data_IF_687444229853
#
_entry.id   IF_687444229853
#
_cell.length_a   1.000
_cell.length_b   1.000
_cell.length_c   1.000
_cell.angle_alpha   90.00
_cell.angle_beta   90.00
_cell.angle_gamma   90.00
#
_symmetry.space_group_name_H-M   'P 1'
#
loop_
_entity.id
_entity.type
_entity.pdbx_description
1 polymer ?
#
# COMPACT_ATOMS: atom_id res chain seq x y z
N UNK A 1 14.46 -0.62 -6.69
CA UNK A 1 14.54 0.70 -7.88
C UNK A 1 13.53 1.40 -8.21
N UNK A 2 13.49 2.88 -8.87
CA UNK A 2 12.60 3.14 -9.39
C UNK A 2 11.03 2.53 -10.52
N UNK A 3 12.29 1.69 -10.93
CA UNK A 3 11.12 0.32 -12.06
C UNK A 3 10.48 -0.26 -11.14
N UNK A 4 11.10 -1.12 -9.88
CA UNK A 4 9.97 -1.81 -8.92
C UNK A 4 9.32 -0.91 -8.24
N UNK A 5 9.11 0.42 -7.96
CA UNK A 5 8.05 1.35 -7.40
C UNK A 5 7.33 1.25 -8.36
N UNK A 6 7.12 1.57 -9.81
CA UNK A 6 6.64 1.64 -11.02
C UNK A 6 5.47 0.21 -10.60
N UNK A 7 6.06 -0.54 -10.98
CA UNK A 7 5.58 -1.89 -11.28
C UNK A 7 4.97 -1.98 -9.72
N UNK A 8 5.29 -2.21 -8.95
CA UNK A 8 4.16 -1.85 -7.50
C UNK A 8 2.88 -0.91 -7.30
N UNK A 9 3.19 0.07 -7.61
CA UNK A 9 1.97 1.07 -8.24
C UNK A 9 1.04 0.12 -9.29
N UNK A 10 1.66 -0.11 -10.30
CA UNK A 10 0.54 -0.59 -10.94
C UNK A 10 -0.06 -2.18 -10.77
N UNK A 11 0.61 -2.64 -10.03
CA UNK A 11 0.10 -3.86 -9.23
C UNK A 11 -0.81 -3.38 -8.32
N UNK A 12 -0.58 -2.55 -7.49
CA UNK A 12 -1.45 -2.36 -6.42
C UNK A 12 -2.93 -1.46 -6.97
N UNK A 13 -2.73 -0.90 -8.33
CA UNK A 13 -3.81 0.43 -8.47
C UNK A 13 -4.51 -1.07 -9.20
N UNK A 14 -4.07 -2.52 -9.95
CA UNK A 14 -4.76 -3.41 -10.67
C UNK A 14 -5.48 -4.16 -9.32
N UNK A 15 -5.18 -4.49 -8.10
CA UNK A 15 -6.12 -4.66 -7.38
C UNK A 15 -7.03 -4.17 -6.92
N UNK A 16 -7.52 -2.07 -6.72
CA UNK A 16 -7.97 -1.75 -6.42
C UNK A 16 -7.52 -0.62 -5.55
N UNK A 17 -6.16 -1.19 -4.96
CA UNK A 17 -5.82 -0.27 -4.00
C UNK A 17 -6.23 1.45 -3.74
N UNK A 18 -6.35 1.97 -2.98
CA UNK A 18 -6.85 3.18 -2.55
C UNK A 18 -5.37 3.97 -2.34
N UNK A 19 -5.43 4.99 -1.91
CA UNK A 19 -3.89 5.95 -2.09
C UNK A 19 -2.95 5.45 -1.19
N UNK A 20 -3.31 4.75 0.24
CA UNK A 20 -1.79 4.31 0.42
C UNK A 20 -1.39 3.21 -0.50
N UNK A 21 -1.98 2.27 -1.32
CA UNK A 21 -1.67 1.61 -2.33
C UNK A 21 -1.20 1.41 -2.88
N UNK A 22 -1.21 2.99 -3.48
CA UNK A 22 -0.55 4.00 -4.63
C UNK A 22 1.10 4.70 -4.43
N UNK A 23 1.07 4.66 -2.75
CA UNK A 23 2.23 4.95 -2.14
C UNK A 23 3.59 3.99 -2.60
N UNK A 24 3.14 2.66 -3.14
CA UNK A 24 3.91 1.78 -3.52
C UNK A 24 4.64 1.26 -2.60
N UNK A 25 6.27 1.16 -2.88
CA UNK A 25 6.72 0.62 -1.97
C UNK A 25 7.45 1.88 -0.85
N UNK A 26 7.11 1.53 0.42
CA UNK A 26 6.98 1.83 1.09
C UNK A 26 8.29 2.07 2.29
N UNK A 27 8.82 3.09 3.18
CA UNK A 27 9.72 3.43 3.91
C UNK A 27 11.17 3.30 3.27
N UNK A 28 11.29 4.48 2.68
CA UNK A 28 12.43 5.06 1.70
C UNK A 28 13.69 4.68 2.40
N UNK A 29 13.91 5.01 3.30
CA UNK A 29 14.90 4.80 4.65
C UNK A 29 15.69 3.68 4.65
N UNK A 30 14.82 2.36 4.45
CA UNK A 30 15.37 0.87 4.39
C UNK A 30 15.55 0.96 2.90
N UNK A 31 15.52 1.58 2.37
CA UNK A 31 15.27 1.24 0.45
C UNK A 31 16.54 2.07 -0.21
N UNK A 32 18.00 2.50 -0.02
CA UNK A 32 18.32 2.97 -0.53
C UNK A 32 18.79 3.03 -2.21
N UNK A 33 18.29 1.91 -3.03
CA UNK A 33 18.36 1.98 -4.44
C UNK A 33 16.95 2.19 -4.77
N UNK A 34 16.04 2.73 -3.77
CA UNK A 34 14.73 3.14 -4.59
C UNK A 34 14.30 4.18 -5.67
N UNK A 35 15.71 5.42 -5.50
CA UNK A 35 16.05 6.35 -5.89
C UNK A 35 16.82 5.85 -7.43
N UNK A 36 17.19 4.66 -7.56
CA UNK A 36 17.76 4.40 -8.70
C UNK A 36 17.15 3.79 -9.62
N UNK A 37 17.44 3.54 -11.37
CA UNK A 37 16.47 2.81 -12.08
C UNK A 37 17.40 1.50 -12.32
N UNK A 38 16.95 0.67 -12.87
CA UNK A 38 17.26 -0.57 -12.78
C UNK A 38 18.81 -0.66 -14.06
N UNK A 39 18.66 -0.06 -14.73
CA UNK A 39 20.04 0.00 -15.65
C UNK A 39 20.82 0.50 -14.66
N UNK A 40 20.77 1.59 -14.15
CA UNK A 40 22.28 2.38 -13.24
C UNK A 40 22.38 1.42 -12.54
N UNK A 41 21.31 0.84 -11.70
CA UNK A 41 22.10 -0.45 -10.58
C UNK A 41 23.02 -1.56 -11.26
N UNK A 42 22.52 -1.92 -12.43
CA UNK A 42 23.68 -2.82 -13.04
C UNK A 42 24.62 -2.45 -13.65
N UNK A 43 24.66 -1.10 -13.95
CA UNK A 43 26.01 -0.11 -14.51
C UNK A 43 26.41 -0.08 -12.88
N UNK A 44 26.48 0.34 -12.04
CA UNK A 44 27.29 -0.21 -10.89
C UNK A 44 27.65 -1.42 -10.54
N UNK A 45 26.72 -2.28 -10.79
CA UNK A 45 27.64 -3.49 -10.77
C UNK A 45 28.63 -3.80 -11.28
N UNK A 46 28.60 -3.42 -12.75
CA UNK A 46 29.59 -3.48 -13.50
C UNK A 46 30.89 -2.68 -12.97
N UNK A 47 30.66 -1.64 -12.85
CA UNK A 47 31.68 -0.50 -12.05
C UNK A 47 32.80 -1.50 -10.47
N UNK A 48 31.91 -1.93 -10.21
CA UNK A 48 32.44 -2.06 -8.56
C UNK A 48 32.38 -3.94 -8.88
N UNK A 49 32.64 -4.49 -10.20
CA UNK A 49 32.86 -5.74 -10.28
C UNK A 49 31.93 -6.53 -9.80
N UNK A 50 30.95 -6.41 -9.44
CA UNK A 50 29.66 -7.50 -9.21
C UNK A 50 28.80 -8.16 -10.44
N UNK A 51 28.92 -9.59 -10.17
CA UNK A 51 27.85 -9.74 -11.73
C UNK A 51 26.99 -10.53 -11.04
N UNK A 52 25.89 -9.58 -11.56
CA UNK A 52 24.49 -10.19 -10.77
C UNK A 52 23.96 -11.15 -11.43
N UNK A 53 23.38 -12.05 -10.31
CA UNK A 53 22.60 -13.41 -10.65
C UNK A 53 21.47 -12.94 -11.44
N UNK A 54 21.38 -13.75 -12.73
CA UNK A 54 19.90 -13.29 -13.51
C UNK A 54 19.08 -14.91 -13.27
N UNK A 55 18.03 -14.72 -12.25
CA UNK A 55 16.79 -15.77 -11.95
C UNK A 55 16.15 -15.66 -12.97
N UNK A 56 15.92 -16.79 -13.72
CA UNK A 56 15.27 -17.18 -14.49
C UNK A 56 13.52 -17.03 -14.47
N UNK A 57 13.45 -17.16 -12.93
CA UNK A 57 11.64 -16.48 -12.06
C UNK A 57 11.36 -14.99 -12.98
N UNK A 58 12.21 -13.96 -13.17
CA UNK A 58 12.47 -12.76 -13.71
C UNK A 58 11.59 -12.70 -14.92
N UNK A 59 11.43 -13.31 -15.63
CA UNK A 59 10.98 -13.53 -16.82
C UNK A 59 9.72 -13.95 -17.15
N UNK A 60 9.14 -15.10 -16.09
CA UNK A 60 8.42 -15.53 -16.53
C UNK A 60 6.90 -15.37 -16.36
N UNK A 61 5.89 -14.71 -17.68
CA UNK A 61 5.05 -14.14 -18.13
C UNK A 61 3.93 -14.97 -17.09
N UNK A 62 3.88 -15.67 -16.50
CA UNK A 62 2.80 -16.34 -15.17
C UNK A 62 2.48 -15.16 -13.98
N UNK A 63 3.45 -14.47 -13.96
CA UNK A 63 3.59 -13.48 -13.10
C UNK A 63 2.93 -11.77 -13.19
N UNK A 64 2.30 -11.27 -12.70
CA UNK A 64 1.93 -10.12 -13.21
C UNK A 64 2.66 -9.48 -13.20
N UNK A 65 3.29 -8.69 -12.30
CA UNK A 65 4.67 -8.25 -11.86
C UNK A 65 5.60 -8.50 -13.25
N UNK A 66 5.66 -9.26 -13.60
CA UNK A 66 7.03 -9.18 -14.89
C UNK A 66 6.10 -8.84 -16.24
N UNK A 67 4.60 -9.42 -16.17
CA UNK A 67 3.62 -8.82 -17.21
C UNK A 67 3.66 -7.49 -17.65
N UNK A 68 3.46 -6.72 -15.79
CA UNK A 68 3.68 -5.07 -15.98
C UNK A 68 5.12 -4.42 -16.69
N UNK A 69 5.97 -5.01 -16.30
CA UNK A 69 7.48 -5.02 -16.55
C UNK A 69 7.73 -5.10 -18.35
N UNK A 70 7.52 -6.62 -18.73
CA UNK A 70 7.54 -6.93 -20.28
C UNK A 70 6.65 -6.08 -21.20
N UNK A 71 5.26 -5.98 -20.32
CA UNK A 71 4.54 -5.64 -21.42
C UNK A 71 3.73 -4.16 -21.01
N UNK A 72 3.26 -3.87 -19.66
CA UNK A 72 2.39 -2.67 -19.83
C UNK A 72 3.52 -1.61 -19.59
N UNK A 73 4.37 -1.61 -18.96
CA UNK A 73 5.51 -0.25 -18.89
C UNK A 73 5.94 -0.05 -20.21
N UNK A 74 5.81 -1.07 -21.52
CA UNK A 74 6.43 -0.26 -22.72
C UNK A 74 5.54 0.25 -23.54
N UNK A 75 3.99 -0.38 -22.68
CA UNK A 75 3.06 0.26 -23.84
C UNK A 75 2.67 1.53 -23.56
N UNK A 76 2.99 1.80 -21.81
CA UNK A 76 2.03 3.07 -21.43
C UNK A 76 3.41 3.68 -21.91
N UNK A 77 4.78 4.08 -22.24
CA UNK A 77 6.10 4.68 -22.69
C UNK A 77 5.50 4.84 -24.19
N UNK A 78 5.10 4.02 -24.91
CA UNK A 78 4.86 3.96 -26.57
C UNK A 78 3.52 5.16 -26.37
N UNK A 79 2.41 4.94 -25.81
CA UNK A 79 1.35 5.39 -25.91
C UNK A 79 1.03 7.18 -25.43
N UNK A 80 2.35 7.34 -24.24
CA UNK A 80 2.65 8.35 -23.80
C UNK A 80 3.73 9.67 -24.69
N UNK A 81 4.09 8.69 -25.18
CA UNK A 81 5.62 9.32 -25.48
C UNK A 81 6.61 10.10 -24.46
N UNK A 82 6.52 9.57 -23.55
CA UNK A 82 7.55 9.60 -22.20
C UNK A 82 7.64 8.19 -21.76
N UNK A 83 8.72 8.34 -20.48
CA UNK A 83 9.16 7.21 -19.64
C UNK A 83 8.21 7.68 -18.67
N UNK A 84 7.50 6.37 -18.12
CA UNK A 84 6.40 6.03 -17.37
C UNK A 84 6.94 6.22 -16.07
N UNK A 85 7.93 5.22 -15.84
CA UNK A 85 8.44 4.84 -14.11
C UNK A 85 8.71 6.28 -13.61
N UNK A 86 9.73 7.12 -14.18
CA UNK A 86 9.66 8.50 -12.98
C UNK A 86 8.24 9.01 -12.57
N UNK A 87 7.39 8.94 -13.50
CA UNK A 87 6.36 9.71 -13.72
C UNK A 87 5.25 8.73 -12.13
N UNK A 88 5.09 7.68 -12.10
CA UNK A 88 4.47 6.83 -11.65
C UNK A 88 5.59 6.70 -10.36
N UNK A 89 6.88 6.69 -10.16
CA UNK A 89 7.64 7.03 -8.99
C UNK A 89 7.32 8.04 -8.10
N UNK A 90 7.01 9.58 -8.66
CA UNK A 90 6.61 10.59 -8.56
C UNK A 90 5.47 10.40 -8.04
N UNK A 91 4.51 9.77 -8.68
CA UNK A 91 2.74 10.00 -7.87
C UNK A 91 3.36 8.86 -7.16
N UNK A 92 3.95 8.08 -6.92
CA UNK A 92 4.20 7.14 -5.18
C UNK A 92 4.53 7.65 -4.76
N UNK A 93 5.32 8.58 -4.77
CA UNK A 93 6.03 10.06 -3.52
C UNK A 93 4.78 10.82 -2.83
N UNK A 94 3.96 11.09 -4.10
CA UNK A 94 3.09 12.11 -3.67
C UNK A 94 1.45 11.29 -2.70
N UNK A 95 1.22 10.30 -3.09
CA UNK A 95 0.51 9.18 -2.26
C UNK A 95 1.09 9.10 -1.23
N UNK A 96 2.12 8.84 -0.75
CA UNK A 96 2.82 8.56 -0.04
C UNK A 96 2.92 9.78 1.26
N UNK A 97 3.35 11.24 0.94
CA UNK A 97 2.83 12.40 1.52
C UNK A 97 1.29 12.99 1.73
N UNK A 98 0.63 12.18 0.80
CA UNK A 98 -0.90 12.41 1.37
C UNK A 98 -1.07 11.39 2.44
N UNK A 99 -0.64 10.48 2.39
CA UNK A 99 -0.93 9.15 3.29
C UNK A 99 -0.57 9.49 4.88
N UNK A 100 0.86 9.99 4.84
CA UNK A 100 1.59 10.56 5.95
C UNK A 100 0.81 12.02 6.99
N UNK A 101 0.02 12.49 5.50
CA UNK A 101 -0.53 13.48 6.31
C UNK A 101 -2.19 13.30 6.84
N UNK A 102 -2.47 12.03 6.09
CA UNK A 102 -3.92 11.69 6.58
C UNK A 102 -3.83 10.61 7.99
N UNK A 103 -2.79 10.08 8.32
CA UNK A 103 -2.08 9.47 9.12
C UNK A 103 -2.09 10.32 10.63
N UNK A 104 -1.45 11.62 9.84
CA UNK A 104 -1.17 12.63 10.85
C UNK A 104 -2.25 13.37 11.80
N UNK A 105 -3.37 13.28 11.19
CA UNK A 105 -5.02 13.47 11.42
C UNK A 105 -5.55 12.68 12.31
N UNK A 106 -5.33 11.33 12.27
CA UNK A 106 -6.02 9.85 13.35
C UNK A 106 -4.64 9.89 14.55
N UNK A 107 -3.83 10.35 14.38
CA UNK A 107 -2.64 9.66 15.11
C UNK A 107 -2.95 9.44 16.43
N UNK A 108 -3.70 10.88 17.03
CA UNK A 108 -3.68 10.34 18.31
C UNK A 108 -5.49 10.25 18.98
N UNK A 109 -6.56 9.64 17.89
CA UNK A 109 -7.17 8.96 18.19
C UNK A 109 -7.18 7.83 18.35
N UNK A 110 -7.83 7.44 19.57
CA UNK A 110 -8.37 6.08 20.30
C UNK A 110 -8.90 5.18 19.02
N UNK A 111 -8.89 4.43 18.02
CA UNK A 111 -9.30 3.57 16.86
C UNK A 111 -10.54 2.84 17.84
N UNK A 112 -10.45 2.57 18.97
CA UNK A 112 -11.22 1.23 19.97
C UNK A 112 -12.38 2.59 21.11
N UNK A 113 -12.27 3.62 21.10
CA UNK A 113 -13.00 5.02 21.38
C UNK A 113 -14.36 5.37 20.34
N UNK A 114 -15.50 4.44 20.13
CA UNK A 114 -16.54 4.90 19.50
C UNK A 114 -16.85 6.26 19.37
N UNK A 115 -16.93 6.75 20.56
CA UNK A 115 -17.26 8.49 20.97
C UNK A 115 -16.25 9.21 19.92
N UNK A 116 -14.98 9.08 20.09
CA UNK A 116 -13.71 9.35 19.14
C UNK A 116 -13.65 9.26 17.87
N UNK A 117 -14.44 8.01 17.60
CA UNK A 117 -14.39 8.13 15.88
C UNK A 117 -16.29 8.67 15.48
N UNK A 118 -16.77 9.03 16.29
CA UNK A 118 -18.20 9.46 15.57
C UNK A 118 -18.51 10.64 14.86
N UNK A 119 -17.30 11.67 15.08
CA UNK A 119 -17.70 12.77 14.37
C UNK A 119 -16.63 12.94 13.55
N UNK A 120 -16.03 11.94 13.20
CA UNK A 120 -15.20 11.70 11.89
C UNK A 120 -15.42 11.34 10.73
N UNK A 121 -14.65 12.18 9.69
CA UNK A 121 -15.69 11.35 8.61
C UNK A 121 -14.76 9.85 8.36
N UNK A 122 -16.00 8.94 7.35
CA UNK A 122 -16.07 7.69 7.38
C UNK A 122 -14.18 7.45 6.50
N UNK A 123 -13.75 8.12 5.91
CA UNK A 123 -12.29 7.80 5.58
C UNK A 123 -10.85 8.00 6.72
N UNK A 124 -11.44 9.09 7.39
CA UNK A 124 -10.54 9.08 8.41
C UNK A 124 -10.71 7.70 9.49
N UNK A 125 -12.42 7.68 9.50
CA UNK A 125 -11.97 6.47 10.37
C UNK A 125 -11.98 4.96 9.56
N UNK A 126 -11.98 5.15 8.70
CA UNK A 126 -11.20 3.49 8.10
C UNK A 126 -9.53 3.76 8.42
N UNK A 127 -9.01 4.72 8.18
CA UNK A 127 -7.90 5.11 8.06
C UNK A 127 -7.14 4.74 9.78
N UNK A 128 -8.03 4.94 10.69
CA UNK A 128 -7.57 4.61 12.00
C UNK A 128 -7.66 3.21 12.18
N UNK A 129 -8.90 2.77 11.79
CA UNK A 129 -9.47 1.30 11.93
C UNK A 129 -8.43 0.31 11.03
N UNK A 130 -8.05 0.93 9.81
CA UNK A 130 -6.75 -0.17 9.37
C UNK A 130 -5.54 0.06 10.17
N UNK A 131 -5.03 0.89 10.66
CA UNK A 131 -3.84 1.33 11.26
C UNK A 131 -4.01 0.25 12.57
N UNK A 132 -4.59 0.24 13.43
CA UNK A 132 -5.32 -0.57 14.67
C UNK A 132 -5.40 -1.74 14.11
N UNK A 133 -5.86 -2.61 13.02
CA UNK A 133 -6.17 -3.56 12.97
C UNK A 133 -5.13 -4.42 11.84
N UNK A 134 -4.16 -3.57 11.76
CA UNK A 134 -2.71 -4.27 11.17
C UNK A 134 -1.97 -4.65 12.14
N UNK A 135 -1.89 -3.54 13.00
CA UNK A 135 -1.22 -4.31 14.40
C UNK A 135 -2.02 -5.09 15.37
N UNK A 136 -3.20 -5.46 15.22
CA UNK A 136 -3.55 -6.59 15.92
C UNK A 136 -3.48 -7.67 15.07
N UNK A 137 -3.16 -7.65 13.68
CA UNK A 137 -3.18 -8.84 12.79
C UNK A 137 -1.72 -8.90 13.16
N UNK A 138 -0.67 -8.48 13.56
CA UNK A 138 1.15 -8.59 13.71
C UNK A 138 1.57 -8.00 12.13
N UNK A 139 0.76 -6.74 11.60
CA UNK A 139 1.53 -6.12 10.74
C UNK A 139 0.65 -6.45 9.42
N UNK A 140 -0.08 -7.26 9.27
CA UNK A 140 -1.12 -7.94 8.16
C UNK A 140 -1.37 -6.41 8.17
N UNK A 141 -1.63 -5.92 6.83
CA UNK A 141 -2.47 -4.98 6.31
C UNK A 141 -4.28 -6.01 6.09
N UNK A 142 -5.23 -5.51 6.65
CA UNK A 142 -6.79 -5.85 6.43
C UNK A 142 -7.13 -5.36 4.46
N UNK A 143 -8.06 -6.31 4.30
CA UNK A 143 -8.26 -5.91 3.18
C UNK A 143 -9.37 -4.79 3.44
N UNK A 144 -9.89 -4.01 2.51
CA UNK A 144 -10.97 -2.40 2.51
C UNK A 144 -12.43 -3.36 3.02
N UNK A 145 -12.91 -4.33 2.28
CA UNK A 145 -14.05 -4.57 3.07
C UNK A 145 -14.17 -5.42 4.64
N UNK A 146 -12.94 -5.95 5.33
CA UNK A 146 -12.92 -6.01 6.47
C UNK A 146 -12.73 -4.85 7.12
N UNK A 147 -12.09 -3.83 6.80
CA UNK A 147 -12.31 -2.27 7.34
C UNK A 147 -13.68 -1.66 7.18
N UNK A 148 -14.57 -2.09 6.02
CA UNK A 148 -15.79 -1.63 5.88
C UNK A 148 -16.94 -2.40 6.78
N UNK A 149 -16.76 -3.62 7.15
CA UNK A 149 -17.33 -4.04 7.82
C UNK A 149 -17.15 -3.74 9.60
N UNK A 150 -16.15 -3.36 9.84
CA UNK A 150 -15.35 -2.65 11.03
C UNK A 150 -16.24 -1.71 11.28
N UNK A 151 -15.80 -0.49 10.39
CA UNK A 151 -16.82 0.71 10.10
C UNK A 151 -18.49 0.61 10.78
N UNK A 152 -18.90 0.10 9.85
CA UNK A 152 -20.44 -0.41 10.32
C UNK A 152 -20.49 -0.94 11.82
N UNK A 153 -20.01 -1.52 12.08
CA UNK A 153 -19.87 -1.68 13.52
C UNK A 153 -19.79 -0.82 14.46
N UNK A 154 -18.59 0.48 14.10
CA UNK A 154 -18.41 1.94 15.04
C UNK A 154 -19.97 2.43 14.55
N UNK A 155 -20.33 2.30 13.40
CA UNK A 155 -21.41 3.29 13.49
C UNK A 155 -23.15 2.39 13.64
N UNK A 156 -22.84 1.34 14.67
CA UNK A 156 -24.20 1.09 15.07
C UNK A 156 -24.93 0.26 14.03
N UNK A 157 -24.38 -0.18 12.87
CA UNK A 157 -25.49 -0.71 11.83
C UNK A 157 -25.23 -2.15 12.10
N UNK A 158 -24.26 -2.78 12.69
CA UNK A 158 -24.10 -3.83 12.38
C UNK A 158 -23.19 -3.68 14.47
N UNK A 159 -24.06 -5.01 14.91
CA UNK A 159 -22.86 -5.31 16.97
C UNK A 159 -21.76 -5.75 16.69
N UNK A 160 -21.38 -6.64 15.57
CA UNK A 160 -19.62 -7.53 15.57
C UNK A 160 -20.12 -7.97 14.37
N UNK A 161 -18.83 -8.22 13.35
CA UNK A 161 -18.40 -8.57 12.47
C UNK A 161 -16.78 -9.70 12.80
N UNK A 162 -16.63 -10.33 11.65
CA UNK A 162 -15.31 -11.52 11.73
C UNK A 162 -14.56 -10.37 10.43
N UNK A 163 -12.80 -10.56 10.99
CA UNK A 163 -12.22 -9.64 10.12
C UNK A 163 -11.05 -10.88 9.84
N UNK A 164 -10.73 -10.74 8.73
CA UNK A 164 -9.47 -11.51 8.31
C UNK A 164 -8.34 -12.10 9.15
N UNK A 165 -8.53 -13.53 9.35
CA UNK A 165 -7.31 -14.13 10.93
C UNK A 165 -8.58 -14.79 11.44
N UNK A 166 -9.94 -14.38 11.44
CA UNK A 166 -10.77 -14.94 12.21
C UNK A 166 -10.94 -14.23 13.52
N UNK A 167 -10.67 -13.27 13.32
CA UNK A 167 -10.80 -12.21 14.71
C UNK A 167 -12.03 -11.60 14.92
N UNK A 168 -12.52 -11.46 16.06
CA UNK A 168 -14.05 -10.98 15.74
C UNK A 168 -14.20 -9.83 16.53
N UNK A 169 -14.49 -8.74 15.66
CA UNK A 169 -14.37 -7.36 16.32
C UNK A 169 -15.77 -6.64 16.65
N UNK A 170 -16.19 -6.53 17.83
CA UNK A 170 -17.61 -6.09 18.55
C UNK A 170 -17.76 -5.01 19.07
N UNK A 171 -18.99 -4.11 18.82
CA UNK A 171 -18.90 -2.96 20.08
C UNK A 171 -19.68 -3.33 21.03
N UNK A 172 -18.96 -2.64 22.83
CA UNK A 172 -19.42 -2.83 23.60
C UNK A 172 -19.27 -1.59 24.98
N UNK A 173 -19.98 -1.06 25.23
CA UNK A 173 -20.16 0.08 26.16
C UNK A 173 -19.43 1.36 25.67
N UNK A 174 -19.59 1.09 24.08
CA UNK A 174 -18.54 2.41 23.68
C UNK A 174 -17.30 2.19 23.25
N UNK A 175 -16.74 0.93 23.11
CA UNK A 175 -15.66 0.57 22.74
C UNK A 175 -15.60 -0.76 22.10
N UNK A 176 -14.56 -0.49 21.17
CA UNK A 176 -14.84 -1.33 20.14
C UNK A 176 -13.45 -2.92 20.88
N UNK A 177 -14.13 -3.81 20.67
CA UNK A 177 -13.21 -5.41 21.45
C UNK A 177 -12.60 -5.98 20.27
N UNK A 178 -11.66 -6.80 20.45
CA UNK A 178 -11.09 -7.66 19.15
C UNK A 178 -10.59 -8.97 20.05
#
# INVERSE_FOLDING_TARGET
TADDQAETVLVNLLRGAGVPGAAGIGAPDRRPLLALRRHETRALCRVVGLEPLSDPMNDDPRFVRNRIRHEVLPLLADVSGRDPVPLLARHAMRATEATDLLAGLVADVDPTDVRALADLPDDLVRLALRGWLTFEAGGRPPDAASVDRVLDVVRGRIRATQVVGGHRVARSAGRLSH
#
